data_IF_772292281525
#
_entry.id   IF_772292281525
#
_cell.length_a   1.000
_cell.length_b   1.000
_cell.length_c   1.000
_cell.angle_alpha   90.00
_cell.angle_beta   90.00
_cell.angle_gamma   90.00
#
_symmetry.space_group_name_H-M   'P 1'
#
loop_
_entity.id
_entity.type
_entity.pdbx_description
1 polymer ?
#
# COMPACT_ATOMS: atom_id res chain seq x y z
N UNK A 1 -17.43 24.45 -4.24
CA UNK A 1 -16.30 24.01 -4.89
C UNK A 1 -16.09 22.58 -4.37
N UNK A 2 -16.65 21.58 -5.40
CA UNK A 2 -16.32 20.02 -5.21
C UNK A 2 -14.69 19.64 -5.89
N UNK A 3 -14.01 19.56 -5.50
CA UNK A 3 -12.83 19.14 -5.58
C UNK A 3 -12.30 17.88 -4.86
N UNK A 4 -12.95 16.61 -5.42
CA UNK A 4 -12.72 15.49 -4.29
C UNK A 4 -11.05 14.55 -4.40
N UNK A 5 -10.59 15.19 -5.17
CA UNK A 5 -8.80 14.60 -5.23
C UNK A 5 -7.97 15.81 -4.64
N UNK A 6 -8.99 16.79 -4.50
CA UNK A 6 -7.80 17.32 -3.43
C UNK A 6 -7.99 17.25 -1.75
N UNK A 7 -9.55 16.40 -1.48
CA UNK A 7 -9.46 16.09 0.11
C UNK A 7 -8.83 14.90 -0.16
N UNK A 8 -8.26 14.09 -1.05
CA UNK A 8 -7.56 12.91 -1.48
C UNK A 8 -6.26 13.18 -1.17
N UNK A 9 -5.72 14.51 -1.71
CA UNK A 9 -4.43 14.69 -1.71
C UNK A 9 -4.15 15.42 -0.32
N UNK A 10 -5.05 15.98 0.16
CA UNK A 10 -4.99 16.19 1.65
C UNK A 10 -4.84 15.31 2.85
N UNK A 11 -5.47 14.06 2.56
CA UNK A 11 -5.49 12.69 3.23
C UNK A 11 -4.19 12.37 3.37
N UNK A 12 -3.70 12.08 2.11
CA UNK A 12 -2.36 11.28 1.65
C UNK A 12 -1.23 12.32 2.19
N UNK A 13 -1.06 13.75 1.90
CA UNK A 13 -0.60 14.15 2.42
C UNK A 13 -0.14 14.37 4.68
N UNK A 14 -1.54 14.10 4.52
CA UNK A 14 -1.94 13.87 6.41
C UNK A 14 -0.74 12.86 6.76
N UNK A 15 -0.91 11.55 6.02
CA UNK A 15 -0.50 10.36 6.05
C UNK A 15 1.14 10.39 6.12
N UNK A 16 1.31 10.99 4.86
CA UNK A 16 3.40 10.79 4.55
C UNK A 16 3.80 12.21 5.43
N UNK A 17 2.95 13.46 5.96
CA UNK A 17 3.77 14.20 6.60
C UNK A 17 4.24 13.88 8.25
N UNK A 18 5.83 14.06 8.18
CA UNK A 18 6.76 13.22 8.85
C UNK A 18 7.37 12.38 8.72
N UNK A 19 7.00 11.45 7.66
CA UNK A 19 7.55 10.31 7.10
C UNK A 19 8.96 10.49 6.61
N UNK A 20 9.93 10.03 6.75
CA UNK A 20 11.09 9.62 5.64
C UNK A 20 10.79 8.82 4.55
N UNK A 21 10.50 9.05 3.61
CA UNK A 21 10.05 8.00 2.83
C UNK A 21 11.05 7.65 1.46
N UNK A 22 11.64 6.16 1.48
CA UNK A 22 12.62 5.81 0.24
C UNK A 22 12.04 5.08 -0.75
N UNK A 23 11.93 5.14 -1.73
CA UNK A 23 10.97 4.90 -2.97
C UNK A 23 11.60 3.51 -3.02
N UNK A 24 11.26 2.72 -3.11
CA UNK A 24 11.05 0.87 -3.37
C UNK A 24 10.32 -0.32 -4.29
N UNK A 25 10.76 0.51 -5.91
CA UNK A 25 10.08 -0.09 -7.24
C UNK A 25 10.29 -1.21 -7.37
N UNK A 26 11.42 -1.66 -6.95
CA UNK A 26 12.23 -2.81 -7.21
C UNK A 26 11.56 -4.39 -6.71
N UNK A 27 10.52 -3.59 -5.41
CA UNK A 27 9.66 -4.61 -4.42
C UNK A 27 8.32 -4.91 -5.30
N UNK A 28 8.07 -4.22 -6.65
CA UNK A 28 6.93 -4.76 -7.26
C UNK A 28 7.15 -5.21 -8.66
N UNK A 29 6.42 -6.86 -8.24
CA UNK A 29 6.48 -7.70 -9.07
C UNK A 29 5.15 -7.65 -10.24
N UNK A 30 4.60 -6.37 -10.09
CA UNK A 30 3.21 -6.35 -11.30
C UNK A 30 4.36 -5.93 -12.38
N UNK A 31 4.06 -6.25 -13.74
CA UNK A 31 4.60 -5.09 -14.91
C UNK A 31 3.61 -4.09 -15.05
N UNK A 32 3.90 -2.69 -14.00
CA UNK A 32 3.19 -1.44 -14.87
C UNK A 32 4.05 -0.73 -13.76
N UNK A 33 3.80 0.61 -14.49
CA UNK A 33 3.86 2.07 -14.03
C UNK A 33 3.14 2.60 -13.12
N UNK A 34 1.80 2.30 -13.06
CA UNK A 34 0.96 3.29 -12.29
C UNK A 34 1.07 2.65 -10.75
N UNK A 35 1.58 1.94 -10.73
CA UNK A 35 1.77 1.42 -8.92
C UNK A 35 2.75 2.02 -8.34
N UNK A 36 2.74 2.69 -7.44
CA UNK A 36 4.18 3.21 -6.94
C UNK A 36 4.18 2.09 -5.07
N UNK A 37 5.44 2.37 -4.77
CA UNK A 37 6.08 1.53 -3.24
C UNK A 37 6.86 2.43 -2.81
N UNK A 38 7.26 2.80 -1.83
CA UNK A 38 7.94 3.71 -1.02
C UNK A 38 7.72 2.35 0.44
N UNK A 39 8.94 2.86 1.47
CA UNK A 39 9.03 2.69 2.62
C UNK A 39 9.32 3.60 3.37
N UNK A 40 8.72 3.24 4.61
CA UNK A 40 9.23 4.33 6.13
C UNK A 40 10.05 4.33 6.25
N UNK A 41 11.43 4.81 6.56
CA UNK A 41 12.67 4.60 6.70
C UNK A 41 12.53 4.65 8.55
N UNK A 42 11.95 5.16 9.08
CA UNK A 42 11.80 4.57 10.40
C UNK A 42 10.92 4.10 10.85
N UNK A 43 9.58 3.27 10.62
CA UNK A 43 9.03 2.44 10.74
C UNK A 43 8.92 1.14 10.21
N UNK A 44 9.93 1.47 9.13
CA UNK A 44 10.29 -0.01 8.01
C UNK A 44 8.39 -0.26 7.17
N UNK A 45 7.93 0.49 7.63
CA UNK A 45 6.33 0.35 6.98
C UNK A 45 6.72 0.25 5.21
N UNK A 46 5.97 -0.72 4.83
CA UNK A 46 5.62 -0.05 3.50
C UNK A 46 4.14 0.66 3.19
N UNK A 47 4.61 1.59 1.70
CA UNK A 47 3.22 2.64 1.62
C UNK A 47 3.78 2.35 0.00
N UNK A 48 2.33 2.04 -0.29
CA UNK A 48 1.90 1.48 -1.69
C UNK A 48 0.86 1.93 -2.12
N UNK A 49 1.14 2.59 -3.17
CA UNK A 49 -0.10 3.63 -4.12
C UNK A 49 -0.94 2.51 -5.14
N UNK A 50 -1.92 2.00 -4.81
CA UNK A 50 -2.64 1.50 -6.08
C UNK A 50 -3.71 1.94 -6.70
N UNK A 51 -3.87 2.55 -8.19
CA UNK A 51 -4.77 3.17 -8.47
C UNK A 51 -6.18 2.82 -9.38
N UNK A 52 -6.10 1.61 -8.54
CA UNK A 52 -7.01 0.52 -9.33
C UNK A 52 -7.33 -1.00 -8.71
N UNK A 53 -8.50 -1.73 -8.88
CA UNK A 53 -8.52 -2.91 -8.35
C UNK A 53 -7.69 -4.43 -9.24
N UNK A 54 -6.88 -4.56 -8.54
CA UNK A 54 -6.15 -5.09 -8.79
C UNK A 54 -5.36 -6.39 -7.37
N UNK A 55 -5.00 -7.28 -8.11
CA UNK A 55 -3.74 -8.04 -6.99
C UNK A 55 -2.16 -8.12 -7.09
N UNK A 56 -1.73 -7.16 -6.45
CA UNK A 56 -0.54 -6.84 -5.67
C UNK A 56 0.28 -7.93 -5.46
N UNK A 57 1.44 -7.87 -6.18
CA UNK A 57 2.21 -8.75 -6.29
C UNK A 57 4.39 -8.37 -5.73
N UNK A 58 4.40 -8.14 -4.56
CA UNK A 58 5.50 -8.29 -4.02
C UNK A 58 6.87 -9.31 -4.41
N UNK A 59 8.50 -8.66 -4.49
CA UNK A 59 9.40 -9.58 -4.57
C UNK A 59 9.55 -9.70 -3.28
N UNK A 60 9.74 -11.11 -2.97
CA UNK A 60 10.36 -11.22 -1.29
C UNK A 60 9.01 -11.75 -0.51
N UNK A 61 9.49 -12.27 0.89
CA UNK A 61 8.43 -12.34 1.81
C UNK A 61 8.11 -11.90 3.04
N UNK A 62 7.07 -11.33 2.70
CA UNK A 62 6.47 -10.51 3.78
C UNK A 62 5.29 -10.40 4.69
N UNK A 63 5.81 -12.29 4.81
CA UNK A 63 4.58 -12.85 5.75
C UNK A 63 4.22 -12.43 7.27
N UNK A 64 5.75 -11.51 7.93
CA UNK A 64 5.88 -11.10 9.19
C UNK A 64 4.92 -9.73 8.95
N UNK A 65 4.87 -8.96 7.66
CA UNK A 65 4.01 -8.02 7.63
C UNK A 65 2.25 -8.01 7.79
N UNK A 66 1.59 -7.22 8.14
CA UNK A 66 -0.15 -7.20 8.32
C UNK A 66 -0.13 -5.99 7.18
N UNK A 67 -1.13 -6.32 6.32
CA UNK A 67 -1.46 -5.45 5.02
C UNK A 67 -2.96 -4.70 5.37
N UNK A 68 -2.91 -3.54 5.62
CA UNK A 68 -4.17 -2.87 5.85
C UNK A 68 -4.26 -1.90 3.71
N UNK A 69 -5.54 -2.16 3.19
CA UNK A 69 -6.07 -0.76 2.20
C UNK A 69 -7.06 0.34 2.85
N UNK A 70 -6.77 1.49 2.68
CA UNK A 70 -7.41 2.65 2.46
C UNK A 70 -7.74 2.82 1.59
N UNK A 71 -8.88 3.50 1.55
CA UNK A 71 -9.55 3.77 0.42
C UNK A 71 -9.98 5.12 0.36
N UNK A 72 -9.23 5.52 -0.68
CA UNK A 72 -8.64 7.44 -0.86
C UNK A 72 -10.16 8.07 -1.28
N UNK A 73 -11.42 7.68 -1.53
CA UNK A 73 -12.23 8.11 -1.75
C UNK A 73 -12.92 8.60 0.01
N UNK A 74 -13.38 7.16 0.07
CA UNK A 74 -14.29 7.04 0.86
C UNK A 74 -13.84 6.95 2.88
N UNK A 75 -12.35 7.18 3.14
CA UNK A 75 -11.50 6.71 4.26
C UNK A 75 -12.23 5.33 4.99
N UNK A 76 -12.81 4.62 4.25
CA UNK A 76 -12.77 2.64 4.69
C UNK A 76 -11.98 2.02 4.89
N UNK A 77 -11.57 0.83 5.30
CA UNK A 77 -10.34 0.47 5.38
C UNK A 77 -10.41 -0.93 5.44
N UNK A 78 -9.79 -2.18 5.23
CA UNK A 78 -9.75 -3.13 5.01
C UNK A 78 -8.67 -4.16 4.89
N UNK A 79 -8.71 -5.00 5.91
CA UNK A 79 -7.40 -6.04 5.92
C UNK A 79 -7.42 -7.07 4.42
N UNK A 80 -5.64 -6.96 4.26
CA UNK A 80 -5.81 -7.57 2.95
C UNK A 80 -5.43 -8.93 3.57
N UNK A 81 -5.96 -9.93 2.84
CA UNK A 81 -4.95 -11.10 3.01
C UNK A 81 -3.93 -11.46 2.34
N UNK A 82 -2.65 -12.13 2.91
CA UNK A 82 -1.68 -12.12 1.95
C UNK A 82 -1.49 -13.75 2.00
N UNK A 83 -0.80 -13.96 1.45
CA UNK A 83 0.36 -15.71 0.93
C UNK A 83 1.21 -15.24 0.30
N UNK A 84 2.19 -16.07 0.43
CA UNK A 84 3.55 -15.94 0.01
C UNK A 84 3.60 -17.55 -0.86
N UNK A 85 4.29 -17.14 -2.13
CA UNK A 85 4.25 -18.58 -3.28
C UNK A 85 4.89 -18.06 -4.11
N UNK A 86 5.88 -19.32 -4.63
CA UNK A 86 7.04 -18.47 -5.50
C UNK A 86 8.00 -18.04 -5.33
N UNK A 87 8.23 -17.45 -3.87
CA UNK A 87 8.95 -16.45 -3.79
C UNK A 87 8.42 -14.88 -3.36
N UNK A 88 7.15 -14.97 -4.05
CA UNK A 88 6.22 -13.37 -4.16
C UNK A 88 5.26 -13.68 -2.81
N UNK A 89 5.18 -12.27 -2.50
CA UNK A 89 4.57 -12.18 -1.40
C UNK A 89 3.07 -11.22 -2.64
N UNK A 90 2.02 -12.16 -2.15
CA UNK A 90 0.62 -11.73 -3.09
C UNK A 90 -0.20 -11.54 -1.76
N UNK A 91 -0.91 -9.78 -2.22
CA UNK A 91 -2.00 -9.37 -1.56
C UNK A 91 -3.12 -9.82 -2.51
N UNK A 92 -4.61 -9.97 -2.58
CA UNK A 92 -5.51 -10.37 -2.73
C UNK A 92 -6.50 -8.68 -3.52
N UNK A 93 -6.92 -8.69 -4.29
CA UNK A 93 -7.91 -7.80 -4.76
C UNK A 93 -8.73 -6.77 -3.42
N UNK A 94 -8.27 -5.81 -3.65
CA UNK A 94 -9.27 -4.86 -2.34
C UNK A 94 -10.47 -5.05 -2.81
N UNK A 95 -11.29 -4.52 -2.03
CA UNK A 95 -12.91 -4.49 -2.05
C UNK A 95 -12.80 -3.05 -2.37
N UNK A 96 -12.37 -2.09 -3.18
CA UNK A 96 -12.28 -0.83 -3.34
C UNK A 96 -12.52 -0.45 -4.91
N UNK A 97 -13.50 0.31 -5.27
CA UNK A 97 -13.54 0.42 -6.75
C UNK A 97 -12.12 1.16 -7.16
N UNK A 98 -11.97 2.71 -6.35
CA UNK A 98 -11.02 3.73 -6.22
C UNK A 98 -10.11 3.24 -6.14
N UNK A 99 -8.85 4.50 -5.97
CA UNK A 99 -7.57 4.15 -5.97
C UNK A 99 -7.77 3.89 -4.47
N UNK A 100 -5.92 3.18 -3.90
CA UNK A 100 -5.72 3.20 -2.41
C UNK A 100 -4.63 3.47 -2.32
N UNK A 101 -4.35 3.43 -0.81
CA UNK A 101 -2.84 3.48 -0.47
C UNK A 101 -3.04 2.14 0.71
N UNK A 102 -2.15 0.89 0.02
CA UNK A 102 -1.71 -0.11 1.23
C UNK A 102 -0.79 0.45 2.13
N UNK A 103 -1.19 -0.22 3.32
CA UNK A 103 -0.13 0.43 4.33
C UNK A 103 0.57 -1.31 5.27
N UNK A 104 1.85 -1.48 5.11
CA UNK A 104 2.12 -2.74 5.16
C UNK A 104 3.25 -2.95 6.58
N UNK A 105 2.37 -2.94 7.64
CA UNK A 105 3.42 -3.29 9.11
C UNK A 105 3.50 -3.91 9.20
N UNK A 106 4.93 -3.96 9.78
CA UNK A 106 6.01 -5.12 10.18
C UNK A 106 5.43 -5.51 11.33
N UNK A 107 4.93 -6.92 11.85
CA UNK A 107 4.27 -7.45 13.08
C UNK A 107 5.97 -7.47 13.71
N UNK A 108 6.28 -7.04 15.09
CA UNK A 108 6.82 -6.99 16.15
C UNK A 108 7.07 -8.53 16.43
N UNK A 109 7.86 -9.14 16.23
CA UNK A 109 7.64 -10.76 17.06
C UNK A 109 7.31 -10.14 18.58
N UNK A 110 6.32 -10.98 19.16
CA UNK A 110 6.41 -11.37 20.23
C UNK A 110 7.32 -11.89 20.74
#
# INVERSE_FOLDING_TARGET
MNFDGAWDYGYLKRIMEGRAITPRQSLLANKTTAIRIAQDDASQDLLIYVPYNTKLRLNGNFSNYAFEAIDLADRFTSILPTRVKDGLTILDLQPFHEDVLIIGTKNEKE
#
